data_IF_288711374324
#
_entry.id   IF_288711374324
#
_cell.length_a   1.000
_cell.length_b   1.000
_cell.length_c   1.000
_cell.angle_alpha   90.00
_cell.angle_beta   90.00
_cell.angle_gamma   90.00
#
_symmetry.space_group_name_H-M   'P 1'
#
loop_
_entity.id
_entity.type
_entity.pdbx_description
1 polymer ?
#
# COMPACT_ATOMS: atom_id res chain seq x y z
N UNK A 1 21.18 -6.01 -16.84
CA UNK A 1 20.17 -5.11 -17.31
C UNK A 1 18.52 -5.71 -17.11
N UNK A 2 18.83 -5.05 -15.04
CA UNK A 2 17.17 -5.02 -14.49
C UNK A 2 16.70 -3.37 -14.60
N UNK A 3 17.45 -2.98 -14.17
CA UNK A 3 16.49 -1.13 -14.53
C UNK A 3 15.75 -0.77 -15.23
N UNK A 4 16.17 -1.02 -16.29
CA UNK A 4 15.37 -0.78 -17.80
C UNK A 4 13.64 -1.42 -17.74
N UNK A 5 13.72 -2.11 -17.72
CA UNK A 5 12.78 -3.22 -17.59
C UNK A 5 11.34 -2.80 -16.57
N UNK A 6 11.78 -2.59 -15.09
CA UNK A 6 11.06 -1.66 -14.46
C UNK A 6 10.77 -0.14 -14.71
N UNK A 7 11.51 0.56 -15.42
CA UNK A 7 10.95 1.91 -16.15
C UNK A 7 10.54 1.88 -17.25
N UNK A 8 10.13 0.42 -17.58
CA UNK A 8 9.10 0.46 -19.49
C UNK A 8 8.03 -0.28 -18.36
N UNK A 9 7.73 -0.83 -17.71
CA UNK A 9 6.38 -0.77 -16.93
C UNK A 9 5.77 -0.12 -15.94
N UNK A 10 6.07 0.86 -15.67
CA UNK A 10 6.27 2.60 -15.02
C UNK A 10 6.02 2.70 -16.24
N UNK A 11 5.93 3.35 -17.51
CA UNK A 11 5.91 4.39 -19.02
C UNK A 11 4.41 3.33 -19.07
N UNK A 12 3.97 1.80 -18.78
CA UNK A 12 3.06 1.45 -19.46
C UNK A 12 1.69 1.31 -18.66
N UNK A 13 1.46 1.69 -17.73
CA UNK A 13 0.33 1.59 -16.58
C UNK A 13 0.29 0.49 -16.00
N UNK A 14 1.07 -0.28 -16.00
CA UNK A 14 0.81 -1.61 -15.73
C UNK A 14 1.24 -1.57 -14.04
N UNK A 15 0.93 -0.89 -13.18
CA UNK A 15 1.79 -0.92 -12.22
C UNK A 15 1.12 -1.96 -10.83
N UNK A 16 -0.23 -2.84 -11.24
CA UNK A 16 -1.01 -3.91 -11.01
C UNK A 16 -0.02 -4.88 -11.17
N UNK A 17 0.84 -4.93 -12.32
CA UNK A 17 2.00 -6.13 -12.36
C UNK A 17 2.98 -6.17 -11.46
N UNK A 18 3.44 -4.76 -11.60
CA UNK A 18 4.45 -4.49 -10.48
C UNK A 18 4.24 -4.88 -9.18
N UNK A 19 3.03 -4.37 -8.53
CA UNK A 19 2.33 -4.89 -7.29
C UNK A 19 2.20 -6.30 -7.14
N UNK A 20 1.55 -7.62 -8.19
CA UNK A 20 1.40 -8.68 -8.45
C UNK A 20 2.72 -9.23 -7.97
N UNK A 21 3.81 -8.86 -8.30
CA UNK A 21 5.15 -9.92 -8.73
C UNK A 21 5.79 -9.22 -7.20
N UNK A 22 6.05 -8.20 -6.73
CA UNK A 22 6.16 -7.86 -5.28
C UNK A 22 5.82 -8.38 -4.51
N UNK A 23 4.01 -8.94 -4.78
CA UNK A 23 3.21 -9.23 -3.31
C UNK A 23 3.66 -11.05 -3.38
N UNK A 24 4.30 -11.60 -4.53
CA UNK A 24 4.68 -13.35 -4.65
C UNK A 24 6.16 -13.40 -4.47
N UNK A 25 7.08 -12.25 -4.71
CA UNK A 25 8.32 -12.00 -4.35
C UNK A 25 8.09 -11.75 -2.46
N UNK A 26 7.04 -11.53 -1.64
CA UNK A 26 7.00 -10.88 -0.23
C UNK A 26 7.86 -9.52 -0.33
N UNK A 27 8.53 -8.82 -1.77
CA UNK A 27 8.85 -7.37 -1.27
C UNK A 27 7.83 -6.45 -1.47
N UNK A 28 7.26 -6.68 0.15
CA UNK A 28 6.22 -5.59 0.29
C UNK A 28 6.51 -4.01 0.65
N UNK A 29 7.84 -3.84 0.94
CA UNK A 29 8.32 -2.27 0.67
C UNK A 29 8.38 -1.59 -0.62
N UNK A 30 8.70 -2.46 -1.85
CA UNK A 30 8.61 -1.95 -3.32
C UNK A 30 7.41 -2.05 -3.70
N UNK A 31 6.32 -3.43 -3.03
CA UNK A 31 4.65 -3.07 -3.56
C UNK A 31 4.54 -1.89 -2.85
N UNK A 32 4.64 -1.28 -1.73
CA UNK A 32 3.99 0.00 -1.44
C UNK A 32 4.63 1.16 -2.22
N UNK A 33 5.62 1.52 -2.37
CA UNK A 33 6.29 2.49 -2.89
C UNK A 33 5.58 2.32 -4.73
N UNK A 34 5.86 1.39 -5.11
CA UNK A 34 5.38 1.24 -6.55
C UNK A 34 3.62 1.90 -6.67
N UNK A 35 3.01 1.40 -5.61
CA UNK A 35 1.50 2.45 -5.32
C UNK A 35 1.26 3.43 -4.97
N UNK A 36 2.28 4.07 -3.92
CA UNK A 36 2.64 5.60 -3.65
C UNK A 36 3.17 6.36 -5.27
N UNK A 37 3.80 5.91 -5.79
CA UNK A 37 4.36 6.57 -7.48
C UNK A 37 3.71 6.34 -8.07
N UNK A 38 2.58 5.04 -8.43
CA UNK A 38 1.22 5.26 -9.12
C UNK A 38 0.52 6.23 -9.13
N UNK A 39 0.25 7.20 -8.14
CA UNK A 39 -0.95 8.07 -8.02
C UNK A 39 -2.13 7.41 -8.23
N UNK A 40 -2.44 6.37 -7.66
CA UNK A 40 -3.89 5.59 -7.93
C UNK A 40 -4.49 5.27 -6.78
N UNK A 41 -5.29 5.95 -5.83
CA UNK A 41 -5.90 5.61 -4.70
C UNK A 41 -6.56 3.89 -4.34
N UNK A 42 -6.88 3.57 -5.76
CA UNK A 42 -7.61 2.03 -5.75
C UNK A 42 -6.35 0.94 -5.67
N UNK A 43 -4.93 1.45 -5.94
CA UNK A 43 -3.80 0.56 -5.35
C UNK A 43 -3.73 0.26 -4.58
N UNK A 44 -3.34 1.48 -4.10
CA UNK A 44 -3.16 1.80 -2.69
C UNK A 44 -4.13 0.94 -1.60
N UNK A 45 -5.23 0.97 -1.82
CA UNK A 45 -6.30 0.36 -0.97
C UNK A 45 -6.51 -1.08 -1.44
N UNK A 46 -6.09 -1.68 -2.32
CA UNK A 46 -6.54 -2.67 -2.93
C UNK A 46 -4.54 -3.69 -1.98
N UNK A 47 -4.02 -2.87 -2.03
CA UNK A 47 -3.09 -3.25 -1.07
C UNK A 47 -2.90 -3.09 0.10
N UNK A 48 -3.33 -2.66 0.48
CA UNK A 48 -4.11 -2.19 2.06
C UNK A 48 -4.87 -3.51 2.02
N UNK A 49 -6.18 -4.10 1.56
CA UNK A 49 -7.15 -5.08 1.59
C UNK A 49 -5.75 -6.37 1.78
N UNK A 50 -4.76 -6.40 0.73
CA UNK A 50 -4.39 -7.15 0.90
C UNK A 50 -3.45 -7.84 2.49
N UNK A 51 -2.78 -6.33 2.94
CA UNK A 51 -2.10 -6.70 4.13
C UNK A 51 -3.10 -7.21 5.08
N UNK A 52 -4.28 -6.69 5.44
CA UNK A 52 -5.39 -6.77 6.67
C UNK A 52 -5.46 -8.63 6.25
N UNK A 53 -6.05 -9.53 4.73
CA UNK A 53 -6.22 -10.03 4.72
C UNK A 53 -5.11 -11.38 5.02
N UNK A 54 -3.59 -11.12 4.94
CA UNK A 54 -2.59 -11.80 5.36
C UNK A 54 -2.17 -11.45 6.28
N UNK A 55 -2.95 -10.95 7.42
CA UNK A 55 -2.57 -10.98 8.66
C UNK A 55 -1.30 -9.56 9.34
N UNK A 56 -0.93 -8.74 8.21
CA UNK A 56 0.31 -8.29 8.28
C UNK A 56 -0.15 -7.07 8.81
N UNK A 57 -0.10 -6.55 10.17
CA UNK A 57 -0.18 -5.53 10.76
C UNK A 57 0.53 -4.25 10.24
N UNK A 58 2.19 -5.28 10.29
CA UNK A 58 3.30 -3.99 10.48
C UNK A 58 3.08 -3.67 8.81
N UNK A 59 2.72 -4.47 7.79
CA UNK A 59 2.69 -4.09 6.35
C UNK A 59 1.87 -2.95 6.68
N UNK A 60 1.08 -2.84 7.16
CA UNK A 60 -0.45 -2.33 7.21
C UNK A 60 0.01 -0.95 7.57
N UNK A 61 0.46 -0.85 8.78
CA UNK A 61 0.96 0.28 9.37
C UNK A 61 2.33 1.23 8.19
N UNK A 62 2.57 0.58 7.46
CA UNK A 62 3.81 0.74 6.70
C UNK A 62 3.19 1.47 5.42
N UNK A 63 1.87 0.90 5.17
CA UNK A 63 1.59 1.10 3.23
C UNK A 63 0.59 2.72 3.94
N UNK A 64 -0.15 2.54 5.40
CA UNK A 64 -0.74 4.12 5.22
C UNK A 64 0.63 5.44 5.58
N UNK A 65 1.56 5.22 6.06
CA UNK A 65 2.44 6.26 5.30
C UNK A 65 3.00 6.33 4.57
N UNK A 66 3.60 5.35 3.87
CA UNK A 66 4.16 5.01 2.39
C UNK A 66 3.34 5.82 1.22
N UNK A 67 1.71 5.57 1.56
CA UNK A 67 0.94 5.75 0.74
C UNK A 67 -0.39 6.74 1.12
N UNK A 68 0.08 7.99 2.24
CA UNK A 68 -0.74 8.77 3.08
C UNK A 68 -1.26 9.70 2.34
N UNK A 69 -0.72 10.46 0.85
CA UNK A 69 -1.50 11.10 -0.22
C UNK A 69 -2.93 10.69 -0.86
N UNK A 70 -2.55 9.48 -0.76
CA UNK A 70 -3.50 8.47 -1.22
C UNK A 70 -4.31 7.87 -0.81
N UNK A 71 -4.69 7.36 0.48
CA UNK A 71 -5.40 6.83 1.18
C UNK A 71 -6.16 7.72 2.12
N UNK A 72 -7.51 8.00 2.43
CA UNK A 72 -8.46 8.58 3.35
C UNK A 72 -8.73 8.18 4.78
N UNK A 73 -8.20 8.89 5.17
CA UNK A 73 -8.28 8.51 7.02
C UNK A 73 -9.63 7.98 7.08
N UNK A 74 -10.85 8.28 6.79
CA UNK A 74 -11.94 7.09 6.97
C UNK A 74 -12.20 6.17 6.15
N UNK A 75 -11.77 5.57 5.30
CA UNK A 75 -11.71 4.20 4.93
C UNK A 75 -10.51 3.43 5.78
N UNK A 76 -9.67 4.43 6.41
CA UNK A 76 -8.60 4.07 7.44
C UNK A 76 -9.06 3.29 8.56
N UNK A 77 -9.89 4.02 9.07
CA UNK A 77 -10.62 3.70 10.57
C UNK A 77 -11.64 2.96 10.15
N UNK A 78 -12.29 2.92 9.35
CA UNK A 78 -13.35 2.01 9.31
C UNK A 78 -12.95 0.39 9.03
N UNK A 79 -11.80 0.39 7.82
CA UNK A 79 -10.73 -0.98 8.24
C UNK A 79 -10.15 -1.51 9.20
N UNK A 80 -9.38 -0.77 9.87
CA UNK A 80 -8.63 -0.66 11.63
C UNK A 80 -9.98 -1.22 12.09
N UNK A 81 -10.90 -0.60 12.07
CA UNK A 81 -12.39 -0.81 13.51
C UNK A 81 -12.45 -2.20 13.17
N UNK A 82 -12.91 -2.47 11.52
CA UNK A 82 -13.64 -3.65 11.44
C UNK A 82 -12.69 -5.34 11.74
N UNK A 83 -11.16 -4.69 11.44
CA UNK A 83 -10.25 -6.12 11.81
C UNK A 83 -9.38 -5.55 12.81
N UNK A 84 -9.67 -4.79 14.16
CA UNK A 84 -9.14 -4.87 15.23
C UNK A 84 -7.59 -4.45 15.22
N UNK A 85 -7.60 -3.36 14.83
CA UNK A 85 -6.46 -2.96 13.92
C UNK A 85 -5.83 -1.36 14.44
N UNK A 86 -6.71 -0.49 14.48
CA UNK A 86 -6.86 0.48 15.43
C UNK A 86 -6.06 1.39 15.88
N UNK A 87 -4.43 0.52 16.77
CA UNK A 87 -3.64 0.65 17.23
C UNK A 87 -2.24 0.72 15.63
N UNK A 88 -2.62 0.01 14.93
CA UNK A 88 -1.99 0.25 13.92
C UNK A 88 -2.29 1.40 12.78
N UNK A 89 -2.97 2.31 12.92
CA UNK A 89 -3.51 3.21 12.27
C UNK A 89 -3.31 4.67 12.61
N UNK A 90 -3.35 4.34 14.23
CA UNK A 90 -3.28 5.55 15.15
C UNK A 90 -2.33 6.35 15.01
N UNK A 91 -1.20 6.07 14.57
CA UNK A 91 0.03 7.04 14.32
C UNK A 91 -0.11 7.56 12.41
N UNK A 92 -0.51 7.41 12.34
CA UNK A 92 -1.37 7.75 10.68
C UNK A 92 -2.53 8.81 10.90
N UNK A 93 -3.76 8.55 11.67
CA UNK A 93 -4.36 9.04 11.97
C UNK A 93 -3.76 10.52 12.79
N UNK A 94 -3.03 10.38 13.67
CA UNK A 94 -2.42 11.32 14.49
C UNK A 94 -1.47 12.47 12.71
N UNK A 95 -1.18 12.24 12.05
CA UNK A 95 -0.16 12.89 11.22
C UNK A 95 -1.28 13.65 10.43
N UNK A 96 -2.25 13.16 10.26
CA UNK A 96 -3.25 13.22 8.78
C UNK A 96 -4.49 14.39 9.91
N UNK A 97 -4.70 14.43 10.88
CA UNK A 97 -5.27 15.40 11.97
C UNK A 97 -4.74 16.64 12.27
#
# INVERSE_FOLDING_TARGET
MRRVAAYIYKKAGRWKQSIALSKKDNLYKDAMETASQSGERELAEELLVYFIDQGKKECFASCLFVCYDLIRADVVLELAWMHNMIDFAFPYLLQVG
#
